data_IF_524880732557
#
_entry.id   IF_524880732557
#
_cell.length_a   1.000
_cell.length_b   1.000
_cell.length_c   1.000
_cell.angle_alpha   90.00
_cell.angle_beta   90.00
_cell.angle_gamma   90.00
#
_symmetry.space_group_name_H-M   'P 1'
#
loop_
_entity.id
_entity.type
_entity.pdbx_description
1 polymer ?
#
# COMPACT_ATOMS: atom_id res chain seq x y z
N UNK A 1 69.87 -44.90 4.86
CA UNK A 1 69.89 -44.09 3.52
C UNK A 1 68.04 -44.31 3.04
N UNK A 2 67.67 -42.48 2.73
CA UNK A 2 66.76 -41.70 2.04
C UNK A 2 65.35 -42.59 1.13
N UNK A 3 64.36 -42.34 2.15
CA UNK A 3 63.17 -42.34 1.40
C UNK A 3 62.32 -41.82 2.70
N UNK A 4 62.52 -40.84 3.15
CA UNK A 4 61.48 -39.87 3.35
C UNK A 4 60.65 -38.62 2.83
N UNK A 5 62.03 -38.54 1.13
CA UNK A 5 61.50 -37.54 0.53
C UNK A 5 60.13 -37.91 -0.65
N UNK A 6 58.97 -39.08 -0.38
CA UNK A 6 57.89 -38.74 -1.35
C UNK A 6 56.64 -37.70 -0.21
N UNK A 7 57.53 -37.35 1.14
CA UNK A 7 56.59 -36.77 1.51
C UNK A 7 56.47 -35.18 1.39
N UNK A 8 57.21 -34.64 0.58
CA UNK A 8 57.10 -33.60 -0.34
C UNK A 8 57.17 -32.94 -1.55
N UNK A 9 56.99 -33.97 -2.53
CA UNK A 9 56.89 -33.35 -3.78
C UNK A 9 55.08 -34.00 -4.52
N UNK A 10 54.28 -33.92 -3.50
CA UNK A 10 53.30 -33.51 -4.14
C UNK A 10 52.05 -32.38 -3.33
N UNK A 11 53.26 -31.31 -3.11
CA UNK A 11 52.64 -30.08 -2.67
C UNK A 11 51.09 -29.73 -3.22
N UNK A 12 50.02 -30.22 -2.61
CA UNK A 12 49.19 -29.31 -2.13
C UNK A 12 49.29 -27.49 -3.15
N UNK A 13 48.51 -27.93 -4.36
CA UNK A 13 48.22 -26.81 -5.74
C UNK A 13 48.18 -26.01 -4.79
N UNK A 14 48.26 -24.47 -4.50
CA UNK A 14 48.07 -23.75 -3.92
C UNK A 14 46.82 -23.25 -4.75
N UNK A 15 45.44 -23.30 -4.21
CA UNK A 15 44.57 -23.09 -4.88
C UNK A 15 44.19 -21.85 -3.92
N UNK A 16 45.39 -20.76 -4.98
CA UNK A 16 45.11 -19.15 -4.51
C UNK A 16 43.71 -18.84 -4.90
N UNK A 17 42.70 -19.23 -4.17
CA UNK A 17 41.32 -19.28 -3.68
C UNK A 17 41.01 -17.38 -3.29
N UNK A 18 41.50 -17.08 -4.42
CA UNK A 18 41.65 -15.33 -4.51
C UNK A 18 40.98 -14.57 -3.00
N UNK A 19 41.57 -14.78 -2.03
CA UNK A 19 41.38 -13.99 -0.95
C UNK A 19 40.56 -12.72 -1.29
N UNK A 20 41.15 -12.04 -1.97
CA UNK A 20 40.68 -10.65 -2.45
C UNK A 20 39.39 -10.62 -2.98
N UNK A 21 39.23 -11.71 -3.92
CA UNK A 21 38.05 -12.02 -4.85
C UNK A 21 36.93 -12.54 -3.80
N UNK A 22 37.35 -13.82 -2.82
CA UNK A 22 36.69 -13.59 -1.63
C UNK A 22 35.87 -12.62 -0.48
N UNK A 23 36.71 -11.60 -0.36
CA UNK A 23 36.56 -10.46 0.25
C UNK A 23 35.61 -9.56 -0.62
N UNK A 24 35.94 -8.70 -1.73
CA UNK A 24 35.40 -8.18 -2.71
C UNK A 24 33.80 -9.18 -2.68
N UNK A 25 33.94 -9.96 -2.67
CA UNK A 25 32.65 -10.92 -3.08
C UNK A 25 31.65 -10.55 -1.82
N UNK A 26 32.35 -10.50 -0.76
CA UNK A 26 31.52 -10.25 0.57
C UNK A 26 31.11 -8.71 1.02
N UNK A 27 32.23 -8.00 0.41
CA UNK A 27 31.82 -6.38 0.80
C UNK A 27 31.12 -6.00 -0.72
N UNK A 28 30.66 -6.38 -1.89
CA UNK A 28 29.63 -6.78 -2.71
C UNK A 28 28.56 -7.28 -2.28
N UNK A 29 28.01 -7.93 -1.59
CA UNK A 29 27.18 -9.15 -1.00
C UNK A 29 26.71 -7.69 0.35
N UNK A 30 27.08 -7.49 1.08
CA UNK A 30 27.29 -6.43 2.05
C UNK A 30 26.72 -5.07 1.40
N UNK A 31 27.16 -4.82 0.42
CA UNK A 31 26.39 -4.04 -0.67
C UNK A 31 24.91 -4.07 -1.07
N UNK A 32 25.05 -5.06 -1.69
CA UNK A 32 23.82 -5.45 -1.75
C UNK A 32 22.83 -5.51 -0.98
N UNK A 33 22.85 -6.35 -0.09
CA UNK A 33 22.08 -6.55 0.89
C UNK A 33 21.63 -5.29 1.94
N UNK A 34 22.02 -4.24 1.97
CA UNK A 34 22.31 -2.49 2.54
C UNK A 34 21.34 -2.07 1.46
N UNK A 35 21.66 -2.06 0.26
CA UNK A 35 20.60 -1.59 -1.16
C UNK A 35 19.41 -2.72 -0.86
N UNK A 36 19.46 -3.29 -0.76
CA UNK A 36 18.04 -4.77 -0.97
C UNK A 36 17.30 -3.99 0.69
N UNK A 37 17.94 -4.15 1.95
CA UNK A 37 17.06 -3.34 2.66
C UNK A 37 16.92 -1.76 2.42
N UNK A 38 17.30 -1.27 2.24
CA UNK A 38 16.52 0.45 1.78
C UNK A 38 15.71 0.68 1.12
N UNK A 39 15.75 -0.54 -0.44
CA UNK A 39 14.54 -0.67 -1.04
C UNK A 39 13.30 -1.42 -0.28
N UNK A 40 13.41 -2.09 0.47
CA UNK A 40 12.53 -2.90 1.11
C UNK A 40 12.00 -1.63 1.93
N UNK A 41 12.59 -1.22 2.76
CA UNK A 41 12.49 -0.11 3.94
C UNK A 41 11.50 1.10 2.94
N UNK A 42 12.03 1.51 1.93
CA UNK A 42 11.47 2.37 0.70
C UNK A 42 9.81 2.03 0.61
N UNK A 43 9.91 0.69 0.20
CA UNK A 43 8.81 0.06 -0.23
C UNK A 43 7.62 0.20 0.90
N UNK A 44 7.64 -0.56 1.96
CA UNK A 44 7.61 -0.08 3.44
C UNK A 44 6.97 1.59 3.66
N UNK A 45 7.68 2.30 3.30
CA UNK A 45 7.47 3.74 3.57
C UNK A 45 6.08 4.26 2.78
N UNK A 46 6.42 3.88 1.49
CA UNK A 46 6.01 4.37 0.13
C UNK A 46 4.49 3.28 0.69
N UNK A 47 4.34 2.16 1.22
CA UNK A 47 2.91 1.68 1.58
C UNK A 47 2.13 1.38 2.64
N UNK A 48 2.78 2.36 3.60
CA UNK A 48 2.30 3.07 4.77
C UNK A 48 2.29 4.79 4.50
N UNK A 49 2.60 5.05 3.61
CA UNK A 49 2.10 6.59 2.93
C UNK A 49 1.16 6.56 2.40
N UNK A 50 0.75 5.29 1.57
CA UNK A 50 -0.52 5.29 0.69
C UNK A 50 -1.69 5.46 1.78
N UNK A 51 -1.15 4.20 2.61
CA UNK A 51 -2.30 4.12 3.79
C UNK A 51 -2.97 5.28 3.74
N UNK A 52 -1.74 5.50 4.83
CA UNK A 52 -1.78 7.56 5.54
C UNK A 52 -3.08 8.24 4.80
N UNK A 53 -2.60 8.49 3.51
CA UNK A 53 -3.34 9.35 2.53
C UNK A 53 -4.47 8.76 1.96
N UNK A 54 -4.76 7.39 1.99
CA UNK A 54 -5.55 6.51 2.39
C UNK A 54 -7.05 7.36 3.51
N UNK A 55 -6.31 6.98 4.02
CA UNK A 55 -7.36 7.24 5.48
C UNK A 55 -7.58 8.59 5.43
N UNK A 56 -6.80 9.62 5.37
CA UNK A 56 -6.92 10.91 5.16
C UNK A 56 -8.02 11.48 4.01
N UNK A 57 -8.36 10.38 2.83
CA UNK A 57 -9.52 10.51 2.03
C UNK A 57 -10.71 10.20 2.62
N UNK A 58 -11.33 9.57 4.00
CA UNK A 58 -11.89 8.69 4.54
C UNK A 58 -13.12 9.86 5.13
N UNK A 59 -12.70 11.30 5.08
CA UNK A 59 -13.52 12.57 5.20
C UNK A 59 -14.52 12.94 4.05
N UNK A 60 -13.64 12.63 2.99
CA UNK A 60 -14.07 12.61 1.51
C UNK A 60 -14.85 11.60 1.07
N UNK A 61 -14.92 10.50 2.09
CA UNK A 61 -15.70 9.43 1.55
C UNK A 61 -17.30 9.77 2.56
N UNK A 62 -17.04 9.90 3.62
CA UNK A 62 -18.19 10.49 4.63
C UNK A 62 -19.11 11.72 4.13
N UNK A 63 -18.33 12.68 3.46
CA UNK A 63 -19.07 13.25 2.44
C UNK A 63 -19.53 13.10 1.04
N UNK A 64 -19.31 12.28 1.01
CA UNK A 64 -20.19 11.55 -0.37
C UNK A 64 -20.87 10.78 0.03
N UNK A 65 -20.89 10.18 1.21
CA UNK A 65 -22.15 9.32 1.70
C UNK A 65 -23.37 10.91 2.22
N UNK A 66 -23.11 11.51 2.70
CA UNK A 66 -24.06 12.74 2.85
C UNK A 66 -24.72 13.33 1.38
N UNK A 67 -23.66 13.75 0.91
CA UNK A 67 -24.17 13.90 -0.74
C UNK A 67 -25.21 12.86 -0.79
N UNK A 68 -24.82 11.60 -1.49
CA UNK A 68 -25.56 10.73 -1.37
C UNK A 68 -27.03 10.87 -1.19
N UNK A 69 -26.90 11.02 0.39
CA UNK A 69 -28.36 11.01 1.36
C UNK A 69 -29.43 12.37 0.50
N UNK A 70 -28.87 13.48 0.59
CA UNK A 70 -29.23 14.71 0.16
C UNK A 70 -29.84 14.55 -1.54
N UNK A 71 -28.57 13.79 -2.17
CA UNK A 71 -29.49 13.23 -3.78
C UNK A 71 -30.97 12.49 -3.61
N UNK A 72 -30.97 12.19 -2.98
CA UNK A 72 -32.62 10.90 -3.05
C UNK A 72 -33.52 12.23 -2.43
N UNK A 73 -33.80 12.90 -1.69
CA UNK A 73 -34.67 13.78 -1.93
C UNK A 73 -34.69 15.04 -2.96
N UNK A 74 -33.93 15.25 -3.41
CA UNK A 74 -33.52 16.11 -4.65
C UNK A 74 -34.19 15.08 -6.02
N UNK A 75 -33.89 14.16 -6.06
CA UNK A 75 -34.37 13.29 -7.16
C UNK A 75 -35.90 13.15 -6.95
N UNK A 76 -36.54 12.82 -5.89
CA UNK A 76 -38.15 13.30 -5.52
C UNK A 76 -38.12 14.58 -6.28
N UNK A 77 -38.13 15.56 -5.47
CA UNK A 77 -38.20 16.95 -6.28
C UNK A 77 -38.57 16.98 -7.40
N UNK A 78 -37.06 16.54 -8.06
CA UNK A 78 -36.91 16.56 -9.57
C UNK A 78 -38.20 15.78 -10.59
N UNK A 79 -38.96 15.17 -9.31
CA UNK A 79 -39.51 13.77 -10.40
C UNK A 79 -40.85 14.85 -9.84
N UNK A 80 -40.78 15.48 -9.09
CA UNK A 80 -42.45 16.14 -9.01
C UNK A 80 -42.85 17.45 -9.67
N UNK A 81 -41.80 18.05 -9.46
CA UNK A 81 -40.90 19.47 -9.94
C UNK A 81 -40.04 19.77 -11.54
N UNK A 82 -40.14 18.60 -12.16
CA UNK A 82 -39.27 19.07 -13.13
C UNK A 82 -38.70 20.37 -14.02
N UNK A 83 -39.63 21.00 -13.63
CA UNK A 83 -39.03 22.74 -14.28
C UNK A 83 -37.94 23.05 -13.46
N UNK A 84 -37.80 22.41 -12.00
CA UNK A 84 -36.63 23.37 -11.21
C UNK A 84 -35.55 22.30 -11.04
N UNK A 85 -35.33 21.46 -12.07
CA UNK A 85 -34.38 20.54 -11.93
C UNK A 85 -33.51 21.19 -13.80
N UNK A 86 -33.48 21.88 -13.91
CA UNK A 86 -32.82 22.94 -14.95
C UNK A 86 -32.74 21.93 -16.30
N UNK A 87 -33.36 21.29 -16.86
CA UNK A 87 -33.17 20.28 -17.51
C UNK A 87 -32.83 18.83 -17.43
N UNK A 88 -32.10 18.32 -16.04
CA UNK A 88 -31.71 16.96 -15.30
C UNK A 88 -32.48 16.35 -15.40
N UNK A 89 -32.51 15.42 -16.00
CA UNK A 89 -33.67 13.74 -15.74
C UNK A 89 -33.50 13.75 -14.35
N UNK A 90 -34.47 13.02 -13.38
CA UNK A 90 -34.13 12.45 -12.07
C UNK A 90 -33.63 11.24 -12.14
N UNK A 91 -33.49 10.44 -12.73
CA UNK A 91 -32.86 9.59 -12.70
C UNK A 91 -30.97 10.10 -12.91
N UNK A 92 -30.74 10.73 -13.04
CA UNK A 92 -29.53 11.42 -13.37
C UNK A 92 -28.81 11.73 -11.50
N UNK A 93 -29.84 12.15 -10.78
CA UNK A 93 -29.64 12.02 -9.22
C UNK A 93 -29.55 10.86 -8.75
N UNK A 94 -30.36 9.62 -9.10
CA UNK A 94 -30.28 8.26 -8.65
C UNK A 94 -29.28 8.04 -8.96
N UNK A 95 -28.43 8.06 -10.49
CA UNK A 95 -27.21 7.26 -10.46
C UNK A 95 -26.11 7.86 -10.14
N UNK A 96 -26.14 9.22 -9.79
CA UNK A 96 -24.99 10.16 -9.10
C UNK A 96 -24.89 9.22 -7.48
N UNK A 97 -26.37 9.05 -6.90
CA UNK A 97 -26.24 8.67 -5.07
C UNK A 97 -25.56 6.90 -5.85
N UNK A 98 -26.16 6.15 -6.76
CA UNK A 98 -25.46 4.98 -6.33
C UNK A 98 -23.71 5.08 -6.71
N UNK A 99 -23.55 6.14 -7.53
CA UNK A 99 -22.16 5.94 -7.92
C UNK A 99 -21.32 6.40 -6.17
N UNK A 100 -21.69 7.40 -5.79
CA UNK A 100 -21.54 7.80 -4.23
C UNK A 100 -21.15 6.54 -3.38
N UNK A 101 -22.36 6.10 -3.42
CA UNK A 101 -23.00 5.07 -2.63
C UNK A 101 -21.77 3.51 -2.69
N UNK A 102 -21.45 3.50 -4.42
CA UNK A 102 -20.46 2.47 -4.78
C UNK A 102 -18.95 2.73 -4.45
N UNK A 103 -18.67 4.32 -4.46
CA UNK A 103 -17.77 4.88 -4.27
C UNK A 103 -16.76 4.41 -3.14
N UNK A 104 -18.01 4.62 -1.90
CA UNK A 104 -17.72 4.77 -0.43
C UNK A 104 -17.71 3.16 -0.07
N UNK A 105 -18.60 2.32 -0.55
CA UNK A 105 -18.22 1.02 -0.20
C UNK A 105 -17.03 0.59 -0.52
N UNK A 106 -16.98 0.48 -2.17
CA UNK A 106 -15.86 0.27 -2.32
C UNK A 106 -14.44 0.35 -2.22
N UNK A 107 -14.62 1.96 -1.59
CA UNK A 107 -13.73 2.52 -0.66
C UNK A 107 -13.09 1.97 0.25
N UNK A 108 -14.36 1.31 1.05
CA UNK A 108 -13.81 0.79 2.70
C UNK A 108 -13.31 -0.55 2.25
N UNK A 109 -13.73 -1.41 0.92
CA UNK A 109 -13.62 -3.09 1.33
C UNK A 109 -12.23 -3.03 1.12
N UNK A 110 -11.27 -1.65 -0.44
CA UNK A 110 -10.29 -1.57 -0.72
C UNK A 110 -9.51 -1.16 0.12
N UNK A 111 -9.95 -0.27 1.36
CA UNK A 111 -9.09 -0.02 2.31
C UNK A 111 -8.76 -1.35 3.27
N UNK A 112 -9.54 -2.02 3.30
CA UNK A 112 -9.71 -3.33 4.46
C UNK A 112 -9.04 -4.06 3.55
N UNK A 113 -8.89 -4.19 2.60
CA UNK A 113 -7.26 -4.77 1.68
C UNK A 113 -6.39 -4.76 1.92
N UNK A 114 -6.21 -3.08 1.64
CA UNK A 114 -5.13 -2.17 1.63
C UNK A 114 -4.37 -2.28 3.54
N UNK A 115 -4.84 -2.96 4.28
CA UNK A 115 -4.59 -2.68 5.71
C UNK A 115 -3.45 -3.54 6.42
N UNK A 116 -2.28 -2.94 6.30
CA UNK A 116 -0.93 -3.82 6.60
C UNK A 116 -1.65 -4.71 8.23
N UNK A 117 -1.45 -6.13 7.97
CA UNK A 117 -1.80 -6.91 8.91
C UNK A 117 -0.83 -6.38 10.58
N UNK A 118 -1.74 -6.06 11.63
CA UNK A 118 -1.21 -5.34 12.80
C UNK A 118 -1.66 -3.50 13.21
N UNK A 119 -2.06 -3.20 12.09
CA UNK A 119 -1.96 -1.65 11.90
C UNK A 119 -3.28 -1.43 12.39
N UNK A 120 -3.76 -0.99 13.35
CA UNK A 120 -4.96 -0.38 13.52
C UNK A 120 -4.81 0.94 13.16
N UNK A 121 -6.07 1.47 12.52
CA UNK A 121 -6.55 2.52 12.01
C UNK A 121 -6.00 3.89 13.28
N UNK A 122 -5.35 4.58 12.27
CA UNK A 122 -4.83 5.96 13.46
C UNK A 122 -5.64 6.91 13.97
N UNK A 123 -6.70 7.19 12.88
CA UNK A 123 -7.78 7.74 13.14
C UNK A 123 -9.21 7.05 14.00
N UNK A 124 -9.12 5.72 14.19
CA UNK A 124 -9.92 5.14 14.99
C UNK A 124 -9.82 5.75 16.57
N UNK A 125 -9.06 6.55 16.87
CA UNK A 125 -9.16 7.41 18.13
C UNK A 125 -9.66 8.39 18.12
N UNK A 126 -10.02 9.23 16.70
CA UNK A 126 -10.85 10.65 16.72
C UNK A 126 -12.59 9.95 17.18
N UNK A 127 -12.89 8.76 16.34
CA UNK A 127 -14.17 8.12 16.70
C UNK A 127 -14.23 8.23 18.15
N UNK A 128 -14.57 8.96 18.55
CA UNK A 128 -15.16 8.98 20.36
C UNK A 128 -16.44 7.22 20.41
N UNK A 129 -16.25 6.56 21.16
CA UNK A 129 -17.17 5.68 21.28
C UNK A 129 -18.13 6.52 21.92
N UNK A 130 -19.10 6.96 21.55
CA UNK A 130 -20.42 7.63 22.17
C UNK A 130 -20.82 6.55 22.96
N UNK A 131 -21.22 6.72 24.11
CA UNK A 131 -21.60 5.69 25.12
C UNK A 131 -23.47 5.35 24.92
#
# INVERSE_FOLDING_TARGET
>A
MIKEQSFTDATHKPERKNPVLRLGRFLARSFVSLVVGIVKGAIYYAWYLAFFILCMFRPFTGMAMVAAVVMVPLSIAAFVKPEAANGMPFWAFLLMTLGFVGYAVGYTIFLDWFTPPGAGDPFARYHRPDR
#
